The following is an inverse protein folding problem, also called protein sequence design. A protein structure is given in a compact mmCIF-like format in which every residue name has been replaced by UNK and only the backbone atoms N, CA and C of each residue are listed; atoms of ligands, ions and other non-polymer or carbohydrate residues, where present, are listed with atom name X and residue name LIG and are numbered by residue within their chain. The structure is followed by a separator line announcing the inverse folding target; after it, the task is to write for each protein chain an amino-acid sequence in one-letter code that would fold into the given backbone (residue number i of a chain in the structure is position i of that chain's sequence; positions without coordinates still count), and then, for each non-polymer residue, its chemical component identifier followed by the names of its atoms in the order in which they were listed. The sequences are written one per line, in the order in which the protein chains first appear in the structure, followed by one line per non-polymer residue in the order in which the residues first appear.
data_IF_140608418160
#
_entry.id   IF_140608418160
#
_cell.length_a   1.000
_cell.length_b   1.000
_cell.length_c   1.000
_cell.angle_alpha   90.00
_cell.angle_beta   90.00
_cell.angle_gamma   90.00
#
_symmetry.space_group_name_H-M   'P 1'
#
loop_
_entity.id
_entity.type
_entity.pdbx_description
1 polymer ?
#
# COMPACT_ATOMS: atom_id res chain seq x y z
N UNK A 1 2.36 3.41 -52.94
CA UNK A 1 1.53 3.60 -51.67
C UNK A 1 2.21 4.76 -50.56
N UNK A 2 1.60 5.91 -50.65
CA UNK A 2 2.40 6.78 -49.78
C UNK A 2 2.47 6.38 -48.30
N UNK A 3 3.83 7.67 -47.40
CA UNK A 3 3.63 7.23 -46.17
C UNK A 3 3.13 8.27 -45.75
N UNK A 4 2.17 9.28 -46.05
CA UNK A 4 0.92 9.36 -45.24
C UNK A 4 0.29 8.96 -44.96
N UNK A 5 -0.03 8.06 -45.60
CA UNK A 5 -1.41 6.80 -45.20
C UNK A 5 -1.14 6.26 -43.91
N UNK A 6 0.34 5.55 -43.96
CA UNK A 6 0.65 5.14 -42.93
C UNK A 6 1.06 5.35 -41.74
N UNK A 7 1.10 6.82 -41.61
CA UNK A 7 1.00 8.20 -40.85
C UNK A 7 0.09 8.18 -40.32
N UNK A 8 -1.08 8.07 -41.23
CA UNK A 8 -2.69 8.47 -40.37
C UNK A 8 -3.11 7.47 -40.36
N UNK A 9 -2.91 6.11 -40.25
CA UNK A 9 -3.17 4.87 -39.71
C UNK A 9 -2.46 4.68 -38.28
N UNK A 10 -1.07 5.36 -38.06
CA UNK A 10 -0.52 5.30 -37.19
C UNK A 10 -1.30 5.85 -35.70
N UNK A 11 -1.60 7.30 -36.45
CA UNK A 11 -2.09 8.33 -35.49
C UNK A 11 -3.79 7.72 -35.26
N UNK A 12 -4.64 7.13 -35.86
CA UNK A 12 -5.79 6.83 -35.87
C UNK A 12 -5.68 5.43 -34.97
N UNK A 13 -4.42 4.61 -34.94
CA UNK A 13 -4.97 3.12 -34.40
C UNK A 13 -4.27 4.10 -32.40
N UNK A 14 -3.09 5.22 -32.60
CA UNK A 14 -2.80 5.61 -31.32
C UNK A 14 -4.18 6.14 -30.51
N UNK A 15 -4.61 7.00 -31.66
CA UNK A 15 -6.31 7.29 -30.89
C UNK A 15 -7.05 6.25 -30.40
N UNK A 16 -7.17 5.78 -30.82
CA UNK A 16 -8.07 4.88 -30.77
C UNK A 16 -7.50 3.80 -29.34
N UNK A 17 -6.81 3.75 -29.41
CA UNK A 17 -5.92 2.77 -28.27
C UNK A 17 -6.28 3.39 -26.59
N UNK A 18 -5.72 4.65 -27.27
CA UNK A 18 -5.72 5.85 -26.33
C UNK A 18 -7.06 6.40 -25.70
N UNK A 19 -8.12 6.45 -26.23
CA UNK A 19 -9.99 6.24 -26.42
C UNK A 19 -10.12 5.25 -25.86
N UNK A 20 -9.76 3.64 -25.81
CA UNK A 20 -10.21 2.47 -25.29
C UNK A 20 -9.63 2.61 -23.82
N UNK A 21 -8.29 2.92 -23.80
CA UNK A 21 -7.15 3.35 -22.43
C UNK A 21 -7.91 4.32 -21.19
N UNK A 22 -8.32 5.56 -21.87
CA UNK A 22 -9.00 6.55 -21.09
C UNK A 22 -10.49 6.13 -20.46
N UNK A 23 -11.00 5.56 -21.63
CA UNK A 23 -13.17 4.35 -21.32
C UNK A 23 -12.62 4.20 -19.98
N UNK A 24 -11.49 3.00 -20.44
CA UNK A 24 -11.57 2.09 -19.32
C UNK A 24 -10.82 2.63 -17.83
N UNK A 25 -9.79 3.38 -18.26
CA UNK A 25 -9.67 4.03 -17.20
C UNK A 25 -10.61 4.65 -16.05
N UNK A 26 -11.46 5.45 -17.19
CA UNK A 26 -12.81 6.29 -16.45
C UNK A 26 -13.44 5.56 -15.75
N UNK A 27 -14.47 4.45 -15.85
CA UNK A 27 -14.11 2.98 -15.38
C UNK A 27 -14.04 2.19 -14.28
N UNK A 28 -12.79 2.12 -13.90
CA UNK A 28 -12.17 1.96 -13.46
C UNK A 28 -12.07 2.92 -11.84
N UNK A 29 -12.05 4.47 -12.13
CA UNK A 29 -12.21 5.51 -11.55
C UNK A 29 -13.61 5.52 -10.56
N UNK A 30 -14.34 5.20 -11.42
CA UNK A 30 -15.37 5.19 -10.94
C UNK A 30 -15.86 4.09 -9.98
N UNK A 31 -15.23 3.43 -10.09
CA UNK A 31 -15.31 2.68 -8.54
C UNK A 31 -14.45 2.59 -7.89
N UNK A 32 -15.35 2.49 -6.35
CA UNK A 32 -14.46 2.50 -5.37
C UNK A 32 -13.06 1.92 -4.89
N UNK A 33 -12.96 0.59 -4.81
CA UNK A 33 -11.89 -0.50 -5.25
C UNK A 33 -10.72 0.00 -6.74
N UNK A 34 -11.38 0.57 -7.44
CA UNK A 34 -10.25 1.08 -8.79
C UNK A 34 -9.43 2.43 -8.09
N UNK A 35 -10.20 3.30 -7.54
CA UNK A 35 -9.87 4.08 -6.66
C UNK A 35 -8.76 3.67 -5.75
N UNK A 36 -9.36 2.95 -4.95
CA UNK A 36 -8.23 2.94 -3.77
C UNK A 36 -6.87 1.70 -3.94
N UNK A 37 -6.83 1.09 -4.95
CA UNK A 37 -6.10 0.50 -5.33
C UNK A 37 -5.00 1.04 -6.36
N UNK A 38 -5.80 1.98 -7.12
CA UNK A 38 -4.77 2.84 -7.93
C UNK A 38 -4.17 4.12 -6.97
N UNK A 39 -4.42 4.58 -5.94
CA UNK A 39 -3.97 5.21 -4.83
C UNK A 39 -2.86 4.44 -4.28
N UNK A 40 -3.16 3.50 -3.79
CA UNK A 40 -2.54 2.40 -3.22
C UNK A 40 -1.40 1.92 -3.76
N UNK A 41 -1.44 1.56 -5.47
CA UNK A 41 -0.30 1.17 -6.02
C UNK A 41 0.75 2.51 -6.09
N UNK A 42 -0.24 4.00 -6.73
CA UNK A 42 1.10 5.21 -6.72
C UNK A 42 1.71 5.75 -5.60
N UNK A 43 1.44 5.12 -4.01
CA UNK A 43 1.46 5.53 -3.18
C UNK A 43 2.73 5.11 -2.80
N UNK A 44 3.16 3.73 -3.06
CA UNK A 44 4.16 2.89 -2.98
C UNK A 44 5.20 2.79 -3.80
N UNK A 45 4.78 3.15 -5.04
CA UNK A 45 5.40 3.45 -5.90
C UNK A 45 6.10 4.53 -5.69
N UNK A 46 5.89 5.93 -5.63
CA UNK A 46 6.58 7.21 -5.32
C UNK A 46 7.46 6.95 -4.04
N UNK A 47 6.66 6.31 -3.23
CA UNK A 47 7.41 5.90 -1.55
C UNK A 47 9.01 5.13 -2.56
N UNK A 48 8.95 4.02 -3.10
CA UNK A 48 9.89 3.91 -3.84
C UNK A 48 10.89 4.36 -4.43
N UNK A 49 10.27 5.12 -5.19
CA UNK A 49 11.13 6.39 -6.15
C UNK A 49 11.46 7.25 -5.19
N UNK A 50 10.99 7.94 -4.14
CA UNK A 50 11.75 9.25 -3.47
C UNK A 50 12.95 8.16 -2.60
N UNK A 51 12.69 6.85 -2.44
CA UNK A 51 14.14 6.20 -1.83
C UNK A 51 14.76 6.20 -2.61
N UNK A 52 14.58 5.93 -3.93
CA UNK A 52 15.55 5.94 -4.81
C UNK A 52 16.18 7.43 -5.40
N UNK A 53 15.56 8.55 -5.48
CA UNK A 53 16.34 9.49 -5.49
C UNK A 53 16.62 10.29 -3.99
N UNK A 54 16.61 10.07 -3.01
CA UNK A 54 17.27 10.42 -2.12
C UNK A 54 18.50 9.82 -1.99
N UNK A 55 18.53 8.36 -2.31
CA UNK A 55 19.99 7.74 -2.13
C UNK A 55 20.67 7.96 -3.39
N UNK A 56 20.32 8.57 -4.53
CA UNK A 56 21.39 9.44 -5.53
C UNK A 56 21.81 10.81 -5.07
N UNK A 57 20.68 11.34 -4.08
CA UNK A 57 20.87 12.42 -4.04
C UNK A 57 22.09 12.52 -2.58
N UNK A 58 22.14 11.43 -1.65
CA UNK A 58 22.94 11.15 -0.60
C UNK A 58 24.29 11.20 -1.36
N UNK A 59 24.37 10.45 -2.48
CA UNK A 59 25.66 10.10 -2.87
C UNK A 59 26.56 11.44 -3.95
N UNK A 60 25.57 12.41 -4.19
CA UNK A 60 26.11 13.74 -4.71
C UNK A 60 26.71 14.38 -3.57
N UNK A 61 25.92 14.61 -2.56
CA UNK A 61 26.47 15.04 -1.31
C UNK A 61 27.95 14.71 -0.75
N UNK A 62 27.65 13.00 -0.87
CA UNK A 62 28.91 12.98 -0.36
C UNK A 62 30.03 13.17 -1.53
N UNK A 63 29.84 12.91 -2.71
CA UNK A 63 31.24 13.33 -3.43
C UNK A 63 31.52 14.53 -3.65
N UNK A 64 30.29 15.68 -2.97
CA UNK A 64 30.83 17.56 -3.48
C UNK A 64 31.39 17.27 -1.81
N UNK A 65 31.21 16.56 -0.63
CA UNK A 65 31.60 16.96 0.95
C UNK A 65 33.67 16.56 0.61
N UNK A 66 33.61 15.27 -0.24
CA UNK A 66 34.82 14.66 -0.56
C UNK A 66 35.53 15.30 -1.28
N UNK A 67 35.15 16.13 -2.41
CA UNK A 67 35.65 17.07 -2.97
C UNK A 67 36.07 17.98 -2.55
N UNK A 68 35.31 18.48 -1.99
CA UNK A 68 35.81 19.75 -1.09
C UNK A 68 37.04 19.74 0.15
N UNK A 69 36.42 18.42 0.64
CA UNK A 69 37.66 18.23 1.70
C UNK A 69 39.26 17.61 1.57
N UNK A 70 39.16 16.86 0.00
CA UNK A 70 40.19 16.93 -0.86
C UNK A 70 41.01 17.92 -1.55
N UNK A 71 40.19 19.15 -1.67
CA UNK A 71 40.98 20.22 -2.00
C UNK A 71 41.10 21.11 -1.19
N UNK A 72 40.46 20.94 -0.13
CA UNK A 72 40.96 21.97 1.30
C UNK A 72 42.31 21.13 2.08
N UNK A 73 42.40 19.92 2.11
CA UNK A 73 43.65 19.35 2.30
C UNK A 73 44.88 19.35 1.78
N UNK A 74 44.43 20.08 0.38
CA UNK A 74 45.76 20.51 -0.34
C UNK A 74 46.74 21.98 -0.20
N UNK A 75 45.62 22.43 0.86
CA UNK A 75 45.92 24.23 0.81
C UNK A 75 46.17 24.19 2.67
N UNK A 76 45.48 23.41 3.17
CA UNK A 76 45.93 23.34 4.68
C UNK A 76 46.87 22.64 5.55
N UNK A 77 47.12 23.51 6.51
CA UNK A 77 48.47 23.25 7.46
C UNK A 77 48.15 21.76 8.24
N UNK A 78 49.36 21.18 8.54
CA UNK A 78 49.06 19.92 9.40
C UNK A 78 48.49 20.34 11.02
N UNK A 79 47.09 20.15 11.17
CA UNK A 79 46.60 19.92 12.48
C UNK A 79 45.21 21.39 12.36
N UNK A 80 45.28 22.12 11.57
CA UNK A 80 44.26 22.86 10.60
C UNK A 80 42.49 21.80 10.87
N UNK A 81 41.74 22.37 11.11
CA UNK A 81 39.93 21.83 11.15
C UNK A 81 39.63 22.97 10.33
N UNK A 82 39.03 22.46 8.97
CA UNK A 82 37.75 23.02 8.33
C UNK A 82 36.57 22.54 8.50
N UNK A 83 35.73 23.35 9.19
CA UNK A 83 34.46 23.35 9.09
C UNK A 83 33.73 24.09 8.11
N UNK A 84 33.36 23.19 7.16
CA UNK A 84 32.06 24.20 5.94
C UNK A 84 30.72 23.48 6.01
N UNK A 85 30.00 24.70 5.98
CA UNK A 85 29.08 24.30 6.03
C UNK A 85 28.72 24.50 4.73
N UNK A 86 28.03 23.44 3.85
CA UNK A 86 27.94 22.98 3.12
C UNK A 86 26.22 23.59 2.70
N UNK A 87 25.85 24.48 2.12
CA UNK A 87 24.42 25.06 1.71
C UNK A 87 23.80 23.83 0.76
N UNK A 88 22.92 23.45 0.94
CA UNK A 88 21.88 22.01 0.07
C UNK A 88 22.15 23.06 -1.42
N UNK A 89 23.03 22.61 -2.39
CA UNK A 89 22.73 22.81 -4.02
C UNK A 89 21.20 22.47 -4.19
N UNK A 90 20.85 23.97 -4.66
CA UNK A 90 19.86 23.89 -5.30
C UNK A 90 19.14 23.24 -6.60
N UNK A 91 19.50 21.65 -6.58
CA UNK A 91 20.21 20.72 -7.53
C UNK A 91 17.91 20.21 -7.84
N UNK A 92 17.99 20.59 -9.45
CA UNK A 92 16.73 19.63 -9.68
C UNK A 92 16.25 18.39 -9.15
N UNK A 93 17.30 17.63 -8.66
CA UNK A 93 16.59 16.00 -7.98
C UNK A 93 16.38 16.72 -6.38
N UNK A 94 17.15 17.78 -5.87
CA UNK A 94 16.79 17.86 -4.35
C UNK A 94 14.89 18.50 -5.06
N UNK A 95 14.68 19.15 -5.49
CA UNK A 95 13.36 19.53 -5.98
C UNK A 95 12.05 18.58 -6.48
N UNK A 96 12.77 17.74 -6.91
CA UNK A 96 12.26 16.55 -7.86
C UNK A 96 12.16 15.23 -5.98
N UNK A 97 12.98 15.01 -5.24
CA UNK A 97 12.59 14.48 -4.21
C UNK A 97 12.19 14.62 -3.23
N UNK A 98 11.43 16.18 -2.99
CA UNK A 98 10.74 16.68 -2.50
C UNK A 98 9.34 17.07 -3.03
N UNK A 99 9.31 17.17 -4.28
CA UNK A 99 7.86 17.01 -4.96
C UNK A 99 7.24 15.48 -5.14
N UNK A 100 8.33 14.76 -5.35
CA UNK A 100 7.39 12.97 -5.09
C UNK A 100 7.41 12.47 -3.96
N UNK A 101 7.93 13.11 -2.58
CA UNK A 101 7.49 12.92 -1.28
C UNK A 101 6.16 13.76 -0.80
N UNK A 102 5.87 14.62 -1.31
CA UNK A 102 4.82 15.66 -1.48
C UNK A 102 3.46 15.34 -1.91
N UNK A 103 3.89 14.47 -2.76
CA UNK A 103 3.07 13.63 -3.91
C UNK A 103 2.13 12.83 -3.17
N UNK A 104 3.09 11.96 -2.86
CA UNK A 104 3.11 10.36 -1.70
C UNK A 104 2.35 10.72 -0.41
N UNK A 105 2.94 12.05 0.09
CA UNK A 105 2.01 12.53 1.10
C UNK A 105 0.35 13.07 1.10
N UNK A 106 0.26 13.59 -0.22
CA UNK A 106 -1.15 14.02 -0.48
C UNK A 106 -1.90 12.73 -1.10
N UNK A 107 -1.24 11.88 -1.36
CA UNK A 107 -2.04 10.24 -2.15
C UNK A 107 -2.39 9.82 -0.50
N UNK A 108 -1.14 9.44 0.43
CA UNK A 108 -1.23 8.81 1.59
C UNK A 108 -2.84 9.54 2.30
N UNK A 109 -2.36 10.50 2.54
CA UNK A 109 -3.68 11.68 2.93
C UNK A 109 -5.33 11.48 2.71
N UNK A 110 -5.33 11.61 1.55
CA UNK A 110 -6.37 11.26 0.73
C UNK A 110 -6.80 9.47 0.67
N UNK A 111 -5.93 8.62 0.94
CA UNK A 111 -6.53 7.38 1.24
C UNK A 111 -6.93 6.99 2.42
N UNK A 112 -6.32 7.94 3.70
CA UNK A 112 -6.57 7.91 5.17
C UNK A 112 -7.81 8.92 5.56
N UNK A 113 -8.33 9.57 4.74
CA UNK A 113 -9.70 10.65 4.79
C UNK A 113 -11.23 9.33 4.16
N UNK A 114 -10.38 8.96 3.45
CA UNK A 114 -11.47 8.05 2.71
C UNK A 114 -11.61 6.71 3.64
N UNK A 115 -10.76 6.30 4.18
CA UNK A 115 -11.09 4.85 5.17
C UNK A 115 -11.77 4.93 6.50
N UNK A 116 -12.11 6.14 6.73
CA UNK A 116 -13.01 7.05 7.82
C UNK A 116 -14.33 6.05 7.97
N UNK A 117 -14.62 5.89 6.48
CA UNK A 117 -16.21 5.07 6.49
C UNK A 117 -16.12 3.74 6.77
N UNK A 118 -14.56 3.20 6.62
CA UNK A 118 -14.43 1.98 6.88
C UNK A 118 -15.22 1.21 7.73
N UNK A 119 -15.53 1.52 8.55
CA UNK A 119 -16.51 0.91 9.99
C UNK A 119 -17.85 0.75 9.32
N UNK A 120 -18.30 1.00 8.00
CA UNK A 120 -19.73 0.67 7.29
C UNK A 120 -19.33 -0.58 6.44
N UNK A 121 -18.04 -0.82 6.09
CA UNK A 121 -17.43 -1.84 5.19
C UNK A 121 -17.47 -2.99 6.26
N UNK A 122 -17.13 -2.41 7.53
CA UNK A 122 -16.68 -3.63 8.35
C UNK A 122 -18.14 -4.16 8.93
N UNK A 123 -18.86 -3.39 9.18
CA UNK A 123 -20.54 -3.63 9.51
C UNK A 123 -21.04 -4.41 8.73
N UNK A 124 -20.77 -4.54 7.08
CA UNK A 124 -21.25 -4.99 5.99
C UNK A 124 -20.86 -6.26 5.96
N UNK A 125 -19.42 -6.52 6.49
CA UNK A 125 -18.56 -7.41 6.45
C UNK A 125 -18.97 -8.59 7.70
N UNK A 126 -19.22 -7.65 8.81
CA UNK A 126 -20.36 -9.05 9.97
C UNK A 126 -21.21 -9.15 9.78
N UNK A 127 -22.34 -8.60 8.97
CA UNK A 127 -23.46 -8.82 8.37
C UNK A 127 -23.43 -10.33 7.83
N UNK A 128 -22.45 -10.08 6.75
CA UNK A 128 -22.17 -11.01 5.52
C UNK A 128 -22.01 -12.05 6.58
N UNK A 129 -20.78 -12.11 6.59
CA UNK A 129 -20.47 -13.49 8.19
C UNK A 129 -21.22 -14.12 8.92
N UNK A 130 -22.26 -13.09 9.50
CA UNK A 130 -23.55 -13.90 10.35
C UNK A 130 -24.57 -14.12 9.56
N UNK A 131 -24.87 -13.65 8.21
CA UNK A 131 -25.65 -14.47 7.81
C UNK A 131 -25.45 -16.04 6.34
N UNK A 132 -24.04 -15.56 6.65
CA UNK A 132 -23.75 -16.90 5.82
C UNK A 132 -21.98 -16.94 6.47
N UNK A 133 -22.35 -18.16 7.83
CA UNK A 133 -20.91 -18.58 8.80
C UNK A 133 -20.72 -19.35 7.92
N UNK A 134 -19.24 -19.62 7.94
CA UNK A 134 -18.40 -20.62 7.15
C UNK A 134 -18.98 -22.00 8.30
N UNK A 135 -18.84 -23.04 7.69
CA UNK A 135 -18.93 -24.45 8.30
C UNK A 135 -18.24 -24.89 9.22
N UNK A 136 -16.83 -24.58 8.89
CA UNK A 136 -15.68 -24.91 9.27
C UNK A 136 -15.83 -23.92 10.87
N UNK A 137 -15.57 -24.48 12.12
CA UNK A 137 -15.59 -23.53 13.03
C UNK A 137 -14.40 -23.00 12.90
N UNK A 138 -13.25 -23.58 12.77
CA UNK A 138 -11.95 -22.61 12.88
C UNK A 138 -11.91 -21.47 11.87
N UNK A 139 -12.38 -21.56 10.70
CA UNK A 139 -12.27 -20.48 9.65
C UNK A 139 -13.71 -19.73 10.05
N UNK A 140 -14.78 -20.07 11.19
CA UNK A 140 -15.71 -18.93 11.65
C UNK A 140 -14.83 -18.14 12.89
N UNK A 141 -14.22 -19.16 13.44
CA UNK A 141 -13.59 -18.32 14.56
C UNK A 141 -12.38 -17.10 13.97
N UNK A 142 -12.16 -17.56 12.83
CA UNK A 142 -11.20 -16.44 12.29
C UNK A 142 -11.33 -15.44 12.00
N UNK A 143 -12.61 -15.79 10.69
CA UNK A 143 -13.41 -14.35 10.40
C UNK A 143 -13.64 -13.84 11.06
N UNK A 144 -14.53 -14.22 12.77
CA UNK A 144 -14.95 -13.41 13.38
C UNK A 144 -13.72 -12.21 13.88
N UNK A 145 -12.48 -13.04 14.67
CA UNK A 145 -11.41 -12.80 15.10
C UNK A 145 -11.06 -11.19 14.17
N UNK A 146 -10.70 -11.48 12.55
CA UNK A 146 -10.74 -10.84 11.80
C UNK A 146 -11.74 -9.48 11.22
N UNK A 147 -12.92 -9.50 11.91
CA UNK A 147 -13.57 -8.44 11.58
C UNK A 147 -13.42 -7.73 13.08
N UNK A 148 -13.08 -8.58 13.89
CA UNK A 148 -12.55 -7.44 15.40
C UNK A 148 -11.18 -6.77 15.31
N UNK A 149 -10.43 -7.55 14.81
CA UNK A 149 -9.26 -6.74 14.25
C UNK A 149 -9.44 -5.51 13.36
N UNK A 150 -9.66 -5.57 11.91
CA UNK A 150 -10.30 -4.82 11.46
C UNK A 150 -11.31 -3.38 11.91
N UNK A 151 -11.91 -3.94 12.87
CA UNK A 151 -12.69 -2.68 13.91
C UNK A 151 -11.99 -2.08 14.70
N UNK A 152 -10.94 -2.55 15.11
CA UNK A 152 -10.05 -2.14 16.09
C UNK A 152 -9.37 -1.08 15.20
N UNK A 153 -8.34 -1.81 14.51
CA UNK A 153 -8.05 -0.79 13.76
C UNK A 153 -8.56 0.46 13.17
N UNK A 154 -9.93 0.43 12.52
CA UNK A 154 -10.37 1.54 12.23
C UNK A 154 -10.72 2.74 13.27
N UNK A 155 -11.06 2.25 14.33
CA UNK A 155 -11.65 2.85 15.26
C UNK A 155 -10.34 3.62 15.60
N UNK A 156 -9.46 3.20 15.90
CA UNK A 156 -7.80 3.89 16.26
C UNK A 156 -7.29 4.73 15.26
N UNK A 157 -6.98 4.00 14.27
CA UNK A 157 -6.49 4.96 12.81
C UNK A 157 -7.61 6.27 12.71
N UNK A 158 -9.18 6.20 12.48
CA UNK A 158 -9.98 7.27 12.57
C UNK A 158 -9.94 8.70 13.61
N UNK A 159 -9.82 7.50 15.10
CA UNK A 159 -9.44 8.62 16.16
C UNK A 159 -8.03 9.62 16.10
N UNK A 160 -7.17 8.61 15.32
CA UNK A 160 -5.98 9.75 15.63
C UNK A 160 -6.19 10.46 14.66
N UNK A 161 -6.52 10.58 13.30
CA UNK A 161 -6.19 10.92 12.01
C UNK A 161 -7.04 12.02 12.59
N UNK A 162 -8.80 12.31 13.27
CA UNK A 162 -9.22 13.48 13.70
C UNK A 162 -8.91 13.86 14.70
N UNK A 163 -7.79 13.83 15.43
CA UNK A 163 -6.63 14.60 16.71
C UNK A 163 -5.31 14.99 15.46
N UNK A 164 -5.13 14.65 14.87
CA UNK A 164 -3.68 14.66 13.52
C UNK A 164 -5.05 16.11 13.23
N UNK A 165 -6.16 16.16 12.47
CA UNK A 165 -6.50 17.18 11.80
C UNK A 165 -7.19 18.26 12.87
N UNK A 166 -7.13 17.94 14.26
CA UNK A 166 -7.59 19.10 15.16
C UNK A 166 -9.16 19.02 15.18
N UNK A 167 -10.15 18.03 14.91
CA UNK A 167 -11.29 17.82 15.16
C UNK A 167 -11.72 17.15 16.56
N UNK A 168 -10.36 17.01 17.00
CA UNK A 168 -10.63 15.64 18.66
C UNK A 168 -9.63 17.32 19.35
N UNK A 169 -10.67 18.55 19.61
CA UNK A 169 -10.06 19.40 20.71
C UNK A 169 -9.16 19.05 21.66
N UNK A 170 -9.49 18.60 22.50
CA UNK A 170 -9.17 18.02 23.98
C UNK A 170 -7.69 17.49 23.92
N UNK A 171 -7.21 17.85 24.87
CA UNK A 171 -5.88 17.49 25.16
C UNK A 171 -6.06 15.77 25.62
N UNK A 172 -7.09 15.48 26.32
CA UNK A 172 -6.88 13.95 26.37
C UNK A 172 -6.56 13.18 25.19
N UNK A 173 -7.22 13.56 24.24
CA UNK A 173 -7.20 13.12 22.33
C UNK A 173 -6.11 13.40 21.96
N UNK A 174 -5.56 14.31 21.97
CA UNK A 174 -4.17 14.54 21.29
C UNK A 174 -2.51 14.46 21.91
N UNK A 175 -2.73 14.01 23.09
CA UNK A 175 -2.08 13.55 23.75
C UNK A 175 -2.09 12.14 23.81
N UNK A 176 -2.70 11.43 22.90
CA UNK A 176 -2.98 10.30 22.97
C UNK A 176 -2.78 9.87 21.17
N UNK A 177 -2.23 10.49 20.35
CA UNK A 177 -2.52 10.40 18.83
C UNK A 177 -1.81 10.03 18.51
N UNK A 178 -0.63 9.38 19.08
CA UNK A 178 0.93 9.22 18.65
C UNK A 178 0.34 7.82 19.18
N UNK A 179 -0.27 7.21 20.34
CA UNK A 179 -0.38 6.21 20.99
C UNK A 179 -1.43 5.51 20.09
N UNK A 180 -2.50 5.78 19.40
CA UNK A 180 -3.61 5.52 19.08
C UNK A 180 -2.67 5.27 17.39
N UNK A 181 -2.49 5.77 16.60
CA UNK A 181 -1.66 5.34 15.69
C UNK A 181 -1.01 4.07 15.56
N UNK A 182 0.02 3.89 17.11
CA UNK A 182 0.54 2.70 16.87
C UNK A 182 -0.36 1.42 17.19
N UNK A 183 -1.28 1.61 18.14
CA UNK A 183 -2.35 0.46 18.68
C UNK A 183 -3.13 -0.08 17.37
N UNK A 184 -3.26 1.24 16.71
CA UNK A 184 -3.85 0.84 15.08
C UNK A 184 -3.40 -0.09 14.56
N UNK A 185 -1.60 0.32 14.05
CA UNK A 185 -1.19 -0.39 13.44
C UNK A 185 -0.77 -2.25 14.05
N UNK A 186 -0.91 -2.13 15.62
CA UNK A 186 -0.90 -3.81 16.10
C UNK A 186 -2.07 -4.38 15.70
N UNK A 187 -3.49 -3.98 15.08
CA UNK A 187 -4.30 -4.36 14.94
C UNK A 187 -4.29 -4.77 13.25
N UNK A 188 -3.82 -3.82 12.58
CA UNK A 188 -3.50 -4.05 11.53
C UNK A 188 -2.26 -5.69 11.40
N UNK A 189 -1.25 -5.33 12.01
CA UNK A 189 -0.58 -6.96 11.83
C UNK A 189 -1.04 -7.95 12.62
N UNK A 190 -2.07 -8.04 13.28
CA UNK A 190 -3.06 -8.79 14.00
C UNK A 190 -3.58 -9.70 12.76
N UNK A 191 -4.64 -8.78 11.79
CA UNK A 191 -5.17 -8.93 10.60
C UNK A 191 -4.16 -9.86 9.71
N UNK A 192 -3.67 -9.31 9.60
CA UNK A 192 -2.42 -9.71 8.32
C UNK A 192 -1.96 -11.28 8.93
N UNK A 193 -1.99 -11.65 10.18
CA UNK A 193 -1.49 -12.89 10.91
C UNK A 193 -2.79 -13.83 10.79
N UNK A 194 -3.92 -13.41 11.15
CA UNK A 194 -4.62 -14.03 11.03
C UNK A 194 -5.59 -14.52 9.31
N UNK A 195 -4.82 -13.48 8.59
CA UNK A 195 -4.55 -13.90 7.32
C UNK A 195 -4.04 -15.08 7.01
N UNK A 196 -3.05 -14.99 7.18
CA UNK A 196 -2.24 -16.11 6.96
C UNK A 196 -2.68 -17.82 7.54
N UNK A 197 -3.30 -17.72 8.77
CA UNK A 197 -3.65 -19.16 9.42
C UNK A 197 -4.92 -18.78 8.85
N UNK A 198 -5.94 -17.82 8.00
CA UNK A 198 -7.27 -18.22 7.45
C UNK A 198 -6.28 -19.36 6.08
N UNK A 199 -5.55 -18.73 5.24
CA UNK A 199 -4.63 -19.29 4.58
C UNK A 199 -4.33 -20.89 4.20
N UNK A 200 -3.86 -20.57 5.64
CA UNK A 200 -3.13 -22.30 6.25
C UNK A 200 -4.31 -23.06 6.36
N UNK A 201 -5.64 -22.81 7.03
CA UNK A 201 -6.78 -23.61 7.01
C UNK A 201 -7.21 -23.87 6.07
N UNK A 202 -7.24 -22.74 4.97
CA UNK A 202 -7.77 -22.99 3.49
C UNK A 202 -7.30 -23.99 2.60
N UNK A 203 -5.89 -24.17 2.82
CA UNK A 203 -5.18 -25.27 2.41
C UNK A 203 -4.89 -26.76 2.60
N UNK A 204 -5.00 -26.85 4.21
CA UNK A 204 -5.70 -28.09 5.01
C UNK A 204 -6.73 -28.57 4.65
N UNK A 205 -7.72 -27.18 4.31
CA UNK A 205 -9.29 -28.06 3.82
C UNK A 205 -8.85 -28.61 2.38
N UNK A 206 -7.86 -28.79 1.44
CA UNK A 206 -7.54 -28.56 0.40
C UNK A 206 -8.44 -28.19 -1.02
N UNK A 207 -8.90 -26.37 -0.02
CA UNK A 207 -9.56 -25.44 -1.17
C UNK A 207 -11.25 -26.31 -1.10
N UNK A 208 -11.86 -27.33 -0.28
CA UNK A 208 -13.08 -27.67 -0.35
C UNK A 208 -13.92 -26.74 0.02
N UNK A 209 -15.24 -26.43 -0.52
CA UNK A 209 -15.93 -25.00 -0.56
C UNK A 209 -17.25 -25.64 0.38
N UNK A 210 -17.17 -26.42 0.94
CA UNK A 210 -18.32 -26.85 1.73
C UNK A 210 -17.92 -26.18 2.58
N UNK A 211 -16.75 -26.55 3.08
CA UNK A 211 -15.96 -25.88 4.23
C UNK A 211 -16.01 -24.60 4.65
N UNK A 212 -15.84 -23.92 3.40
CA UNK A 212 -15.88 -22.15 3.35
C UNK A 212 -15.04 -21.68 2.95
N UNK A 213 -14.54 -22.77 1.36
CA UNK A 213 -14.02 -22.11 0.07
C UNK A 213 -15.03 -21.37 -0.68
N UNK A 214 -14.87 -20.04 -1.62
CA UNK A 214 -16.30 -19.88 -1.87
C UNK A 214 -16.53 -20.15 -3.02
N UNK A 215 -17.54 -21.08 -3.60
CA UNK A 215 -18.67 -20.84 -3.82
C UNK A 215 -19.38 -22.19 -3.62
N UNK A 216 -20.80 -21.99 -3.79
CA UNK A 216 -21.48 -23.02 -4.21
C UNK A 216 -22.74 -23.26 -4.46
N UNK A 217 -23.07 -22.95 -5.99
CA UNK A 217 -24.07 -23.19 -6.93
C UNK A 217 -25.09 -24.45 -7.45
N UNK A 218 -25.82 -24.86 -7.09
CA UNK A 218 -26.84 -26.06 -7.74
C UNK A 218 -26.03 -27.42 -7.19
N UNK A 219 -25.77 -28.04 -6.41
CA UNK A 219 -25.89 -29.40 -5.96
C UNK A 219 -24.82 -30.06 -6.87
N UNK A 220 -23.74 -29.27 -7.72
CA UNK A 220 -22.71 -30.49 -8.53
C UNK A 220 -21.05 -29.56 -8.55
N UNK A 221 -20.63 -30.92 -7.48
CA UNK A 221 -19.38 -30.63 -7.55
C UNK A 221 -18.58 -30.52 -8.25
N UNK A 222 -18.84 -29.54 -9.55
CA UNK A 222 -17.66 -29.60 -10.64
C UNK A 222 -16.08 -28.90 -10.35
N UNK A 223 -15.19 -29.25 -10.37
CA UNK A 223 -13.91 -29.27 -10.46
C UNK A 223 -13.50 -27.36 -10.33
N UNK A 224 -13.83 -26.67 -9.55
CA UNK A 224 -13.18 -25.04 -9.30
C UNK A 224 -11.85 -24.93 -8.41
N UNK A 225 -11.09 -26.43 -8.15
CA UNK A 225 -10.09 -26.48 -7.68
C UNK A 225 -8.74 -25.72 -8.20
N UNK A 226 -8.88 -25.43 -9.54
CA UNK A 226 -7.28 -24.36 -10.11
C UNK A 226 -7.65 -22.95 -9.97
N UNK A 227 -9.36 -22.43 -9.56
CA UNK A 227 -9.23 -21.30 -9.51
C UNK A 227 -9.30 -20.97 -8.08
N UNK A 228 -10.09 -21.47 -7.26
CA UNK A 228 -9.55 -21.52 -5.72
C UNK A 228 -8.47 -21.30 -5.34
N UNK A 229 -7.30 -22.57 -6.07
CA UNK A 229 -6.03 -22.43 -6.08
C UNK A 229 -5.69 -21.01 -6.40
N UNK A 230 -5.50 -20.57 -7.51
CA UNK A 230 -4.95 -19.31 -8.13
C UNK A 230 -5.46 -17.98 -6.96
N UNK A 231 -6.69 -17.97 -6.63
CA UNK A 231 -7.44 -16.92 -5.55
C UNK A 231 -6.52 -17.09 -4.30
N UNK A 232 -6.62 -18.50 -3.91
CA UNK A 232 -5.85 -18.88 -2.98
C UNK A 232 -4.23 -17.75 -2.92
N UNK A 233 -3.37 -18.48 -4.09
CA UNK A 233 -2.21 -17.79 -4.37
C UNK A 233 -2.10 -16.55 -4.58
N UNK A 234 -3.06 -15.69 -5.18
CA UNK A 234 -3.01 -14.38 -5.52
C UNK A 234 -3.37 -14.00 -3.56
N UNK A 235 -4.06 -14.22 -2.92
CA UNK A 235 -4.25 -13.85 -1.47
C UNK A 235 -3.43 -13.96 -0.88
N UNK A 236 -2.07 -14.73 -0.82
CA UNK A 236 -1.34 -15.11 0.11
C UNK A 236 0.06 -14.18 -1.08
N UNK A 237 -0.01 -13.95 -1.74
CA UNK A 237 1.35 -12.62 -2.45
C UNK A 237 0.56 -11.71 -1.94
N UNK A 238 -0.34 -11.09 -2.00
CA UNK A 238 -0.55 -9.94 -1.24
C UNK A 238 -0.62 -9.87 -0.04
N UNK A 239 -0.80 -10.67 0.76
CA UNK A 239 -0.79 -10.92 2.33
C UNK A 239 0.82 -10.38 2.77
N UNK A 240 2.01 -11.35 2.05
CA UNK A 240 2.98 -11.47 2.27
C UNK A 240 3.95 -10.02 1.47
N UNK A 241 3.15 -9.60 0.93
CA UNK A 241 3.39 -7.99 0.55
C UNK A 241 3.36 -6.97 1.47
N UNK A 242 2.10 -7.40 2.17
CA UNK A 242 1.55 -6.54 3.55
C UNK A 242 2.24 -6.84 4.75
N UNK A 243 2.77 -7.94 4.99
CA UNK A 243 3.62 -8.63 6.03
C UNK A 243 4.32 -7.67 6.67
N UNK A 244 5.50 -7.17 5.84
CA UNK A 244 6.60 -6.58 6.12
C UNK A 244 6.14 -5.06 6.74
N UNK A 245 5.74 -4.41 6.20
CA UNK A 245 5.26 -3.40 6.39
C UNK A 245 4.31 -3.47 7.77
N UNK A 246 3.39 -4.55 7.98
CA UNK A 246 2.56 -4.76 9.16
C UNK A 246 3.15 -4.81 10.37
N UNK A 247 4.77 -5.68 10.39
CA UNK A 247 5.53 -6.02 11.14
C UNK A 247 6.32 -4.16 11.34
N UNK A 248 6.66 -3.64 10.49
CA UNK A 248 7.25 -2.71 10.86
C UNK A 248 6.32 -1.27 11.97
N UNK A 249 5.17 -1.15 11.44
CA UNK A 249 4.53 -0.47 11.81
C UNK A 249 3.55 -0.94 13.09
N UNK A 250 3.37 -2.51 13.57
CA UNK A 250 2.95 -2.94 14.45
C UNK A 250 3.93 -3.25 15.46
N UNK A 251 5.19 -3.41 15.12
CA UNK A 251 5.58 -3.69 16.60
C UNK A 251 7.10 -2.89 16.63
N UNK A 252 7.37 -2.18 15.41
CA UNK A 252 8.46 -1.43 15.94
C UNK A 252 7.38 0.37 15.98
N UNK A 253 7.40 1.03 16.32
CA UNK A 253 6.60 2.25 17.01
C UNK A 253 6.61 3.12 15.61
N UNK A 254 7.17 2.81 14.38
CA UNK A 254 7.32 3.19 12.70
C UNK A 254 8.48 4.03 12.62
N UNK A 255 9.69 3.56 13.83
CA UNK A 255 10.49 4.95 13.02
C UNK A 255 11.70 4.13 12.44
N UNK A 256 12.29 4.23 11.44
CA UNK A 256 13.28 3.90 10.74
C UNK A 256 14.58 3.72 11.64
N UNK A 257 14.60 4.68 12.94
CA UNK A 257 16.17 3.86 13.28
C UNK A 257 15.63 2.93 14.53
N UNK A 258 14.46 2.16 14.65
CA UNK A 258 14.10 1.27 15.22
C UNK A 258 13.92 -0.57 14.48
N UNK A 259 13.46 0.03 13.53
CA UNK A 259 12.94 -0.81 12.77
C UNK A 259 13.97 -0.86 11.26
N UNK A 260 14.17 -2.53 11.41
CA UNK A 260 15.28 -2.90 10.27
C UNK A 260 14.72 -2.85 8.80
N UNK A 261 13.47 -2.12 8.42
CA UNK A 261 13.20 -1.91 7.71
C UNK A 261 13.37 -0.28 6.49
N UNK A 262 14.21 -0.28 5.89
CA UNK A 262 14.12 0.80 4.99
C UNK A 262 13.08 1.30 4.08
N UNK A 263 12.62 2.70 4.34
CA UNK A 263 11.59 3.18 3.04
C UNK A 263 11.60 2.21 1.79
N UNK A 264 12.85 1.81 0.56
CA UNK A 264 12.54 0.93 -0.34
C UNK A 264 12.20 -0.07 0.00
N UNK A 265 12.41 -1.01 1.16
CA UNK A 265 11.43 -1.77 1.48
C UNK A 265 10.17 -1.87 1.36
N UNK A 266 9.59 -0.53 2.50
CA UNK A 266 8.35 -0.12 2.26
C UNK A 266 7.50 -0.06 1.00
N UNK A 267 8.41 0.45 0.32
CA UNK A 267 7.62 1.01 -1.06
C UNK A 267 7.45 -0.64 -1.69
N UNK A 268 8.68 -1.02 -2.09
CA UNK A 268 8.41 -2.59 -2.66
C UNK A 268 7.73 -3.52 -2.20
N UNK A 269 7.66 -3.31 -0.98
CA UNK A 269 6.26 -4.43 -0.28
C UNK A 269 4.93 -3.96 -0.78
N UNK A 270 5.07 -2.85 0.29
CA UNK A 270 3.23 -2.88 -0.46
C UNK A 270 2.89 -2.39 -1.87
N UNK A 271 3.82 -2.16 -2.47
CA UNK A 271 3.29 -2.25 -4.49
C UNK A 271 2.78 -3.54 -4.59
N UNK A 272 3.17 -4.26 -4.23
CA UNK A 272 2.93 -5.82 -4.54
C UNK A 272 1.80 -5.70 -4.26
N UNK A 273 0.82 -6.05 -2.85
CA UNK A 273 -0.86 -6.07 -2.64
C UNK A 273 -1.65 -4.72 -3.85
N UNK A 274 -0.87 -3.91 -3.64
CA UNK A 274 -1.78 -2.86 -4.64
C UNK A 274 -1.53 -2.95 -6.13
N UNK A 275 -0.46 -3.77 -6.08
CA UNK A 275 -0.71 -3.71 -7.99
C UNK A 275 -1.44 -5.28 -8.26
N UNK A 276 -1.47 -5.88 -7.33
CA UNK A 276 -2.25 -7.14 -7.40
C UNK A 276 -3.74 -6.58 -7.53
N UNK A 277 -4.03 -5.86 -6.41
CA UNK A 277 -5.90 -5.29 -6.75
C UNK A 277 -5.89 -4.52 -7.97
N UNK A 278 -5.02 -3.13 -7.81
CA UNK A 278 -5.12 -2.62 -9.26
C UNK A 278 -5.28 -3.32 -10.55
N UNK A 279 -4.59 -4.89 -10.78
CA UNK A 279 -4.71 -5.77 -11.85
C UNK A 279 -6.43 -6.42 -11.66
N UNK A 280 -6.37 -6.78 -10.40
CA UNK A 280 -8.38 -7.21 -9.94
C UNK A 280 -9.08 -6.20 -10.58
N UNK A 281 -9.29 -5.26 -10.16
CA UNK A 281 -9.93 -3.73 -10.48
C UNK A 281 -10.04 -3.54 -11.73
N UNK A 282 -8.60 -3.87 -12.58
CA UNK A 282 -8.98 -3.72 -13.77
C UNK A 282 -9.39 -4.39 -14.89
N UNK A 283 -9.38 -5.63 -14.63
CA UNK A 283 -10.09 -6.98 -15.05
C UNK A 283 -11.64 -6.48 -15.02
N UNK A 284 -11.46 -6.60 -13.53
CA UNK A 284 -13.61 -6.41 -13.27
C UNK A 284 -14.13 -5.27 -13.96
N UNK A 285 -13.30 -3.98 -14.44
CA UNK A 285 -14.09 -2.95 -15.22
C UNK A 285 -14.06 -3.34 -16.90
N UNK A 286 -13.04 -4.23 -17.13
CA UNK A 286 -13.01 -4.49 -18.16
C UNK A 286 -13.97 -4.90 -19.59
N UNK A 287 -15.09 -5.76 -18.39
CA UNK A 287 -16.08 -6.39 -18.93
C UNK A 287 -17.69 -5.64 -18.87
N UNK A 288 -17.21 -4.29 -17.90
CA UNK A 288 -18.91 -3.59 -18.13
C UNK A 288 -18.75 -2.48 -19.00
#
# INVERSE_FOLDING_TARGET
MSSVRKLKLLLLHASLKGDFFLSHLQRLLSTAAGRDSLLCTAYYTLAFTHAQLTRVLARKYEQLAETIARNASKTMLPGETLIAEIQPPHLELTEACLSVKSFGDAIDEVRTFWRLRGLLDIYVGAKSAWNKPSRDPALKLITWAKIFSSAGFQLYENGAYLAKKGVLRSDRFTSKEARWWTVSSQFWLAEVVLEFVRLARVRQLQYNEEFGAEKVDEGVVSVQSKELERKWWTQLYANMGWFPNAVHWGIYDGSVEESPMSETMVGLTGFVPGFINLKAAWKATARA
#
